data_IF_481333185153
#
_entry.id   IF_481333185153
#
_cell.length_a   1.000
_cell.length_b   1.000
_cell.length_c   1.000
_cell.angle_alpha   90.00
_cell.angle_beta   90.00
_cell.angle_gamma   90.00
#
_symmetry.space_group_name_H-M   'P 1'
#
loop_
_entity.id
_entity.type
_entity.pdbx_description
1 polymer ?
#
# COMPACT_ATOMS: atom_id res chain seq x y z
N UNK A 1 12.39 10.58 -5.93
CA UNK A 1 11.14 10.05 -5.72
C UNK A 1 11.33 8.57 -6.37
N UNK A 2 10.55 7.76 -5.29
CA UNK A 2 10.50 6.70 -6.24
C UNK A 2 9.64 6.22 -6.09
N UNK A 3 8.51 4.92 -6.90
CA UNK A 3 7.64 4.60 -7.31
C UNK A 3 7.73 3.19 -6.99
N UNK A 4 6.91 2.56 -6.28
CA UNK A 4 7.01 0.78 -6.33
C UNK A 4 5.59 0.24 -6.60
N UNK A 5 5.13 -0.51 -7.38
CA UNK A 5 4.48 -1.17 -7.52
C UNK A 5 3.78 -2.47 -6.53
N UNK A 6 2.56 -2.73 -5.22
CA UNK A 6 2.89 -4.06 -4.89
C UNK A 6 1.33 -4.57 -5.64
N UNK A 7 1.25 -5.59 -5.21
CA UNK A 7 -0.20 -6.39 -5.35
C UNK A 7 -0.52 -7.05 -4.37
N UNK A 8 -1.71 -6.02 -3.35
CA UNK A 8 -2.57 -6.88 -2.36
C UNK A 8 -3.65 -7.14 -2.73
N UNK A 9 -3.80 -8.34 -1.49
CA UNK A 9 -5.26 -9.54 -1.54
C UNK A 9 -6.34 -9.21 -0.59
N UNK A 10 -7.64 -9.46 -0.89
CA UNK A 10 -8.35 -9.11 0.37
C UNK A 10 -9.13 -7.76 0.42
N UNK A 11 -9.14 -7.24 -0.54
CA UNK A 11 -9.50 -5.84 -0.96
C UNK A 11 -10.67 -6.32 -1.89
N UNK A 12 -11.86 -5.75 -1.24
CA UNK A 12 -13.39 -5.76 -1.57
C UNK A 12 -14.21 -4.76 -1.90
N UNK A 13 -13.56 -3.54 -1.40
CA UNK A 13 -14.76 -2.39 -1.54
C UNK A 13 -13.42 -1.12 -1.37
N UNK A 14 -14.41 0.01 -1.44
CA UNK A 14 -13.55 1.48 -1.42
C UNK A 14 -13.10 1.16 0.60
N UNK A 15 -13.54 0.93 1.22
CA UNK A 15 -13.46 0.73 2.28
C UNK A 15 -12.20 0.16 2.86
N UNK A 16 -12.17 -0.65 1.74
CA UNK A 16 -10.59 -1.39 2.38
C UNK A 16 -9.46 -0.68 1.89
N UNK A 17 -9.52 0.27 0.85
CA UNK A 17 -8.49 0.75 -0.08
C UNK A 17 -8.36 2.43 0.87
N UNK A 18 -9.39 2.66 1.25
CA UNK A 18 -9.23 3.49 2.52
C UNK A 18 -8.34 3.13 3.19
N UNK A 19 -8.59 2.38 4.14
CA UNK A 19 -7.55 1.63 5.28
C UNK A 19 -6.07 1.23 4.82
N UNK A 20 -6.01 0.94 3.92
CA UNK A 20 -4.73 0.54 2.92
C UNK A 20 -4.14 1.72 2.84
N UNK A 21 -4.82 2.85 2.14
CA UNK A 21 -4.13 4.06 1.93
C UNK A 21 -3.72 4.66 3.30
N UNK A 22 -4.76 5.19 4.21
CA UNK A 22 -4.32 5.66 5.37
C UNK A 22 -3.46 4.80 6.21
N UNK A 23 -3.33 3.63 6.15
CA UNK A 23 -1.79 2.82 6.84
C UNK A 23 -0.69 3.33 6.20
N UNK A 24 -0.68 3.11 5.19
CA UNK A 24 0.28 3.03 4.35
C UNK A 24 1.31 4.51 4.21
N UNK A 25 0.18 5.44 4.40
CA UNK A 25 0.15 7.42 5.01
C UNK A 25 1.55 7.36 5.90
N UNK A 26 0.98 6.51 7.07
CA UNK A 26 1.78 6.88 7.84
C UNK A 26 3.04 6.37 8.32
N UNK A 27 3.90 5.63 6.97
CA UNK A 27 5.09 5.49 6.66
C UNK A 27 5.84 7.00 6.63
N UNK A 28 6.83 6.89 7.19
CA UNK A 28 7.84 8.07 6.74
C UNK A 28 7.95 8.39 6.01
N UNK A 29 8.59 9.08 4.59
CA UNK A 29 8.60 9.35 3.33
C UNK A 29 8.00 9.23 2.31
N UNK A 30 6.55 8.19 2.46
CA UNK A 30 5.61 8.01 2.03
C UNK A 30 4.63 9.38 1.37
N UNK A 31 5.17 9.82 0.40
CA UNK A 31 4.34 11.45 -0.31
C UNK A 31 3.17 10.69 -1.19
N UNK A 32 2.67 9.71 -1.52
CA UNK A 32 1.65 9.53 -2.47
C UNK A 32 1.02 7.54 -2.42
N UNK A 33 -0.15 7.44 -2.24
CA UNK A 33 -0.77 6.45 -2.93
C UNK A 33 -1.64 5.97 -3.67
N UNK A 34 -1.60 5.41 -4.76
CA UNK A 34 -2.46 5.01 -5.73
C UNK A 34 -2.80 3.01 -5.90
N UNK A 35 -4.32 3.22 -5.47
CA UNK A 35 -4.84 1.85 -5.64
C UNK A 35 -5.73 1.88 -6.63
N UNK A 36 -5.80 0.35 -7.44
CA UNK A 36 -6.64 -0.19 -7.96
C UNK A 36 -6.75 -1.31 -7.61
N UNK A 37 -8.73 -1.01 -7.26
CA UNK A 37 -9.55 -1.96 -7.07
C UNK A 37 -9.55 -3.08 -7.34
N UNK A 38 -9.56 -3.11 -8.70
CA UNK A 38 -10.33 -3.97 -9.84
C UNK A 38 -8.91 -5.10 -10.29
N UNK A 39 -7.64 -4.65 -9.78
CA UNK A 39 -6.10 -5.41 -9.72
C UNK A 39 -5.74 -5.31 -8.28
N UNK A 40 -6.14 -4.81 -7.70
CA UNK A 40 -6.09 -4.80 -6.10
C UNK A 40 -4.03 -4.31 -6.31
N UNK A 41 -3.43 -3.55 -7.81
CA UNK A 41 -2.39 -2.85 -7.30
C UNK A 41 -2.48 -1.92 -6.34
N UNK A 42 -1.28 -1.76 -5.98
CA UNK A 42 -1.05 -0.18 -4.81
C UNK A 42 0.50 0.08 -5.55
N UNK A 43 0.15 1.34 -5.84
CA UNK A 43 1.09 2.28 -6.27
C UNK A 43 1.67 3.05 -5.52
N UNK A 44 2.76 3.14 -4.59
CA UNK A 44 3.53 3.95 -3.55
C UNK A 44 4.76 4.72 -4.09
N UNK A 45 4.53 5.37 -4.12
CA UNK A 45 5.15 7.41 -4.43
C UNK A 45 5.76 7.62 -3.14
N UNK A 46 7.20 7.61 -3.14
CA UNK A 46 8.00 8.07 -1.92
C UNK A 46 9.20 9.39 -2.44
N UNK A 47 9.08 9.94 -1.16
CA UNK A 47 10.67 11.00 -1.39
C UNK A 47 12.16 10.29 -0.99
N UNK A 48 11.94 9.29 -0.64
CA UNK A 48 13.15 8.16 0.11
C UNK A 48 12.65 6.74 -0.15
N UNK A 49 14.06 6.02 -0.41
CA UNK A 49 13.30 4.56 -0.61
C UNK A 49 12.59 3.94 0.98
N UNK A 50 11.28 3.62 0.96
CA UNK A 50 10.99 2.30 1.54
C UNK A 50 10.95 1.15 1.80
N UNK A 51 11.16 0.76 3.04
CA UNK A 51 11.48 -0.86 2.81
C UNK A 51 10.43 -1.36 2.73
N UNK A 52 10.37 -2.62 2.21
CA UNK A 52 9.16 -3.58 1.60
C UNK A 52 8.72 -3.86 2.66
N UNK A 53 9.35 -4.48 3.83
CA UNK A 53 9.18 -4.59 5.28
C UNK A 53 7.57 -3.83 6.12
N UNK A 54 8.65 -2.77 5.92
CA UNK A 54 7.00 -1.60 6.57
C UNK A 54 5.99 -1.62 5.70
N UNK A 55 5.71 -1.64 4.15
CA UNK A 55 4.36 -1.52 3.55
C UNK A 55 4.06 -3.06 3.58
N UNK A 56 4.36 -4.15 4.00
CA UNK A 56 4.15 -5.15 4.37
C UNK A 56 3.33 -5.33 5.75
N UNK A 57 3.83 -4.54 6.70
CA UNK A 57 3.56 -4.20 7.84
C UNK A 57 1.86 -3.48 8.18
N UNK A 58 2.04 -2.33 7.31
CA UNK A 58 0.97 -1.52 7.27
C UNK A 58 -0.08 -2.06 6.29
N UNK A 59 0.07 -3.25 5.22
CA UNK A 59 -0.60 -3.97 4.79
C UNK A 59 -1.59 -4.72 5.64
N UNK A 60 -1.00 -5.10 6.41
CA UNK A 60 -1.14 -6.32 7.51
C UNK A 60 -1.71 -6.01 8.21
N UNK A 61 -1.30 -4.83 9.08
CA UNK A 61 -1.88 -3.97 10.50
C UNK A 61 -3.28 -3.40 9.73
N UNK A 62 -3.98 -3.43 8.14
CA UNK A 62 -5.20 -3.15 7.89
C UNK A 62 -6.03 -4.16 7.96
N UNK A 63 -5.47 -5.29 7.53
CA UNK A 63 -6.46 -6.57 7.68
C UNK A 63 -6.10 -7.43 6.26
N UNK A 64 -5.17 -6.60 5.59
CA UNK A 64 -4.90 -7.37 4.19
C UNK A 64 -3.53 -8.18 4.26
N UNK A 65 -3.48 -8.83 3.05
CA UNK A 65 -2.19 -9.24 2.51
C UNK A 65 -1.58 -9.23 1.60
N UNK A 66 0.04 -8.37 1.60
CA UNK A 66 0.73 -8.32 0.78
C UNK A 66 1.25 -9.37 -0.43
N UNK A 67 0.71 -9.36 -1.52
CA UNK A 67 0.91 -10.42 -2.34
C UNK A 67 2.46 -10.39 -3.18
N UNK A 68 2.97 -11.07 -3.39
CA UNK A 68 4.25 -10.82 -4.20
C UNK A 68 4.25 -9.50 -5.54
N UNK A 69 5.38 -8.92 -5.43
CA UNK A 69 4.91 -7.70 -6.35
C UNK A 69 5.65 -7.18 -7.48
#
# INVERSE_FOLDING_TARGET
MAQTTYTVTGMTCEHCVASVTEELHEIDGVAQVSVDLATGAVTVTSSQPVDDEQIRAAVQDAGYILAAN
#
